data_IF_890850186085
#
_entry.id   IF_890850186085
#
_cell.length_a   1.000
_cell.length_b   1.000
_cell.length_c   1.000
_cell.angle_alpha   90.00
_cell.angle_beta   90.00
_cell.angle_gamma   90.00
#
_symmetry.space_group_name_H-M   'P 1'
#
loop_
_entity.id
_entity.type
_entity.pdbx_description
1 polymer ?
#
# COMPACT_ATOMS: atom_id res chain seq x y z
N UNK A 1 -8.90 -9.74 21.34
CA UNK A 1 -7.42 -9.93 20.41
C UNK A 1 -7.66 -9.58 19.34
N UNK A 2 -6.78 -9.07 18.56
CA UNK A 2 -6.74 -8.02 17.47
C UNK A 2 -7.52 -9.60 16.54
N UNK A 3 -8.75 -9.12 15.47
CA UNK A 3 -9.31 -10.20 14.59
C UNK A 3 -8.21 -11.16 13.66
N UNK A 4 -7.12 -10.23 12.62
CA UNK A 4 -6.25 -11.01 12.19
C UNK A 4 -5.63 -9.88 12.06
N UNK A 5 -3.61 -10.41 11.64
CA UNK A 5 -2.48 -9.54 11.65
C UNK A 5 -1.68 -10.34 10.17
N UNK A 6 -0.76 -9.17 9.70
CA UNK A 6 -0.19 -9.41 8.59
C UNK A 6 1.34 -8.81 8.69
N UNK A 7 2.05 -10.05 9.20
CA UNK A 7 3.72 -10.00 9.15
C UNK A 7 4.81 -9.28 7.91
N UNK A 8 4.84 -8.79 7.49
CA UNK A 8 6.08 -8.26 6.22
C UNK A 8 7.31 -8.03 7.28
N UNK A 9 8.16 -9.04 6.22
CA UNK A 9 9.62 -8.75 6.69
C UNK A 9 10.48 -8.08 5.71
N UNK A 10 11.54 -7.22 5.73
CA UNK A 10 11.96 -5.98 4.64
C UNK A 10 13.30 -6.63 4.72
N UNK A 11 13.91 -6.52 2.84
CA UNK A 11 14.93 -6.75 2.62
C UNK A 11 16.22 -6.60 3.97
N UNK A 12 15.94 -5.30 4.79
CA UNK A 12 17.45 -5.11 5.65
C UNK A 12 17.46 -5.94 6.54
N UNK A 13 16.22 -6.97 6.75
CA UNK A 13 15.99 -8.09 7.66
C UNK A 13 16.34 -9.49 7.40
N UNK A 14 15.99 -9.38 6.46
CA UNK A 14 16.48 -11.16 5.51
C UNK A 14 17.93 -11.02 5.45
N UNK A 15 18.69 -9.91 4.98
CA UNK A 15 20.39 -10.00 4.63
C UNK A 15 20.92 -10.25 6.07
N UNK A 16 20.28 -9.12 6.96
CA UNK A 16 20.64 -9.66 8.16
C UNK A 16 21.02 -10.92 9.26
N UNK A 17 20.13 -11.60 8.37
CA UNK A 17 20.07 -13.25 8.61
C UNK A 17 20.83 -14.15 7.50
N UNK A 18 21.43 -13.56 6.76
CA UNK A 18 22.00 -14.27 5.27
C UNK A 18 21.63 -14.79 4.70
N UNK A 19 20.02 -14.39 4.61
CA UNK A 19 19.36 -15.32 4.15
C UNK A 19 18.93 -14.46 2.24
N UNK A 20 18.12 -14.87 1.72
CA UNK A 20 17.43 -14.76 0.39
C UNK A 20 15.99 -14.96 0.18
N UNK A 21 15.06 -13.75 -0.33
CA UNK A 21 13.81 -13.94 -0.80
C UNK A 21 13.73 -13.66 -1.83
N UNK A 22 13.54 -14.87 -3.29
CA UNK A 22 13.87 -13.86 -4.50
C UNK A 22 12.38 -13.08 -4.73
N UNK A 23 12.56 -12.02 -5.14
CA UNK A 23 11.77 -10.45 -5.61
C UNK A 23 12.14 -9.69 -4.58
N UNK A 24 12.17 -10.15 -3.66
CA UNK A 24 12.35 -9.13 -2.33
C UNK A 24 13.51 -8.10 -2.40
N UNK A 25 13.46 -6.67 -2.57
CA UNK A 25 14.86 -5.57 -2.46
C UNK A 25 14.11 -4.59 -1.55
N UNK A 26 14.23 -3.71 -0.89
CA UNK A 26 14.57 -2.45 -0.80
C UNK A 26 13.75 -1.75 -1.52
N UNK A 27 12.44 -0.88 -0.93
CA UNK A 27 11.81 0.13 -2.18
C UNK A 27 12.84 1.16 -2.77
N UNK A 28 12.72 1.11 -4.03
CA UNK A 28 13.40 2.52 -5.06
C UNK A 28 12.93 3.62 -4.90
N UNK A 29 13.78 4.50 -4.01
CA UNK A 29 13.65 5.86 -4.46
C UNK A 29 13.25 6.66 -5.78
N UNK A 30 12.20 7.25 -5.76
CA UNK A 30 11.69 7.12 -7.54
C UNK A 30 11.22 9.24 -7.27
N UNK A 31 12.01 9.38 -8.67
CA UNK A 31 12.03 10.80 -9.27
C UNK A 31 11.64 11.60 -9.87
N UNK A 32 10.04 11.74 -10.19
CA UNK A 32 9.70 12.18 -11.62
C UNK A 32 9.78 13.59 -11.74
N UNK A 33 8.73 14.66 -12.40
CA UNK A 33 8.65 16.22 -12.86
C UNK A 33 8.11 16.28 -11.61
N UNK A 34 8.59 16.98 -10.80
CA UNK A 34 8.02 17.85 -9.86
C UNK A 34 6.86 17.12 -8.44
N UNK A 35 7.10 15.74 -8.58
CA UNK A 35 7.28 14.69 -7.80
C UNK A 35 7.81 13.51 -7.40
N UNK A 36 8.06 13.25 -5.98
CA UNK A 36 8.59 12.10 -5.67
C UNK A 36 8.46 11.19 -4.67
N UNK A 37 9.15 10.08 -4.81
CA UNK A 37 8.60 8.63 -3.73
C UNK A 37 9.40 8.44 -3.24
N UNK A 38 9.89 8.96 -1.87
CA UNK A 38 11.43 8.43 -1.18
C UNK A 38 11.10 7.41 -0.82
N UNK A 39 12.44 6.73 -0.58
CA UNK A 39 12.62 5.21 0.10
C UNK A 39 12.89 5.12 1.70
N UNK A 40 12.10 4.63 2.41
CA UNK A 40 11.74 4.39 4.00
C UNK A 40 11.89 3.21 3.97
N UNK A 41 12.55 2.60 3.86
CA UNK A 41 12.73 0.93 3.54
C UNK A 41 13.08 0.49 5.52
N UNK A 42 12.22 -0.49 5.78
CA UNK A 42 12.41 -0.95 7.75
C UNK A 42 12.88 -2.50 7.29
N UNK A 43 13.09 -2.80 8.69
CA UNK A 43 13.64 -4.31 8.54
C UNK A 43 12.20 -4.91 8.37
N UNK A 44 11.12 -4.87 9.47
CA UNK A 44 9.79 -5.65 9.56
C UNK A 44 8.55 -4.52 9.73
N UNK A 45 7.48 -5.28 9.15
CA UNK A 45 6.20 -4.09 8.90
C UNK A 45 4.92 -5.07 9.65
N UNK A 46 4.49 -4.31 10.71
CA UNK A 46 3.13 -5.18 10.95
C UNK A 46 2.13 -4.23 11.03
N UNK A 47 0.81 -4.86 10.52
CA UNK A 47 -0.76 -4.46 9.92
C UNK A 47 -1.47 -5.72 11.21
N UNK A 48 -2.11 -4.28 11.71
CA UNK A 48 -3.33 -5.14 12.88
C UNK A 48 -4.31 -4.86 12.70
N UNK A 49 -5.54 -5.80 12.80
CA UNK A 49 -7.06 -5.33 12.56
C UNK A 49 -7.53 -5.52 13.65
N UNK A 50 -8.65 -4.63 13.92
CA UNK A 50 -9.57 -4.82 15.07
C UNK A 50 -10.69 -3.41 15.34
N UNK A 51 -12.05 -4.13 15.50
CA UNK A 51 -12.49 -3.21 16.46
C UNK A 51 -12.65 -2.23 17.46
N UNK A 52 -11.71 -2.15 18.30
CA UNK A 52 -11.49 -1.90 19.78
C UNK A 52 -9.84 -1.75 19.21
N UNK A 53 -9.80 0.40 19.66
CA UNK A 53 -8.64 0.77 19.98
C UNK A 53 -8.11 0.17 21.05
N UNK A 54 -8.44 -0.18 21.87
CA UNK A 54 -7.50 -0.83 23.14
C UNK A 54 -6.92 -2.14 23.32
N UNK A 55 -7.86 -3.15 22.51
CA UNK A 55 -7.39 -4.27 21.98
C UNK A 55 -6.12 -4.21 21.68
N UNK A 56 -5.93 -3.27 20.00
CA UNK A 56 -4.84 -3.11 19.42
C UNK A 56 -3.95 -2.37 19.68
N UNK A 57 -4.15 -1.57 20.84
CA UNK A 57 -2.89 -0.86 21.60
C UNK A 57 -2.42 -2.01 22.84
N UNK A 58 -2.85 -2.54 23.21
CA UNK A 58 -2.61 -3.98 23.76
C UNK A 58 -1.40 -4.67 23.49
N UNK A 59 -2.71 -5.28 22.09
CA UNK A 59 -1.56 -5.89 20.79
C UNK A 59 -0.51 -5.25 20.73
N UNK A 60 -0.06 -4.16 20.24
CA UNK A 60 0.86 -2.97 19.52
C UNK A 60 2.01 -3.49 21.02
N UNK A 61 1.57 -3.01 22.29
CA UNK A 61 2.64 -2.71 23.22
C UNK A 61 3.22 -4.18 23.74
N UNK A 62 2.58 -5.48 23.21
CA UNK A 62 2.93 -7.06 23.39
C UNK A 62 3.72 -6.83 22.25
N UNK A 63 3.72 -6.64 21.22
CA UNK A 63 4.69 -6.79 19.83
C UNK A 63 6.15 -6.06 20.01
N UNK A 64 5.88 -4.71 20.69
CA UNK A 64 7.15 -4.05 20.62
C UNK A 64 7.47 -4.95 21.92
N UNK A 65 7.44 -5.21 23.27
CA UNK A 65 8.28 -6.16 24.35
C UNK A 65 8.53 -7.12 23.76
N UNK A 66 8.46 -7.94 22.81
CA UNK A 66 8.31 -9.44 22.05
C UNK A 66 9.38 -8.92 21.19
N UNK A 67 9.87 -8.06 20.59
CA UNK A 67 10.50 -7.87 19.56
C UNK A 67 11.93 -7.04 19.89
N UNK A 68 11.85 -6.18 21.05
CA UNK A 68 12.57 -5.52 21.40
C UNK A 68 14.18 -5.47 21.76
N UNK A 69 14.31 -6.84 21.86
CA UNK A 69 15.84 -7.29 21.86
C UNK A 69 16.66 -7.12 20.63
N UNK A 70 15.37 -7.03 19.49
CA UNK A 70 16.55 -7.30 18.10
C UNK A 70 15.87 -5.90 17.27
N UNK A 71 15.26 -5.42 17.77
CA UNK A 71 14.58 -4.54 16.86
C UNK A 71 13.63 -3.32 17.95
N UNK A 72 13.94 -2.14 16.60
CA UNK A 72 13.19 -0.83 17.50
C UNK A 72 12.29 -0.38 16.72
N UNK A 73 10.97 -0.03 17.69
CA UNK A 73 9.52 0.33 17.14
C UNK A 73 10.17 1.93 16.16
N UNK A 74 10.56 2.05 15.24
CA UNK A 74 10.81 3.45 14.71
C UNK A 74 9.35 4.24 14.49
N UNK A 75 8.12 3.63 14.02
CA UNK A 75 6.76 4.42 13.56
C UNK A 75 5.37 3.25 14.08
N UNK A 76 4.27 4.14 14.37
CA UNK A 76 3.34 3.13 15.04
C UNK A 76 2.28 4.48 14.14
N UNK A 77 1.02 3.82 13.63
CA UNK A 77 -0.16 4.58 13.00
C UNK A 77 -1.32 3.95 13.25
N UNK A 78 -2.43 4.71 14.06
CA UNK A 78 -3.75 4.07 13.69
C UNK A 78 -4.41 4.18 12.41
N UNK A 79 -4.58 3.77 11.80
CA UNK A 79 -5.25 4.01 10.43
C UNK A 79 -6.84 3.84 10.93
N UNK A 80 -7.99 4.38 10.07
CA UNK A 80 -9.49 4.45 10.47
C UNK A 80 -10.46 3.79 9.13
N UNK A 81 -11.75 3.17 9.16
CA UNK A 81 -12.45 3.29 7.82
C UNK A 81 -12.96 4.71 7.98
N UNK A 82 -13.38 5.19 6.83
CA UNK A 82 -13.97 6.92 6.99
C UNK A 82 -14.72 6.38 6.27
N UNK A 83 -16.45 6.59 6.67
CA UNK A 83 -17.61 6.45 6.21
C UNK A 83 -17.75 4.78 5.73
N UNK A 84 -18.31 4.45 4.32
CA UNK A 84 -18.55 4.09 3.42
C UNK A 84 -17.20 3.20 2.49
N UNK A 85 -16.29 2.65 3.92
CA UNK A 85 -14.96 2.66 3.18
C UNK A 85 -14.48 4.02 2.03
N UNK A 86 -14.34 5.30 2.32
CA UNK A 86 -14.24 6.38 1.50
C UNK A 86 -12.88 6.92 1.71
N UNK A 87 -11.79 7.43 1.15
CA UNK A 87 -10.95 8.17 1.29
C UNK A 87 -11.13 9.51 1.90
N UNK A 88 -10.32 10.40 2.57
CA UNK A 88 -10.71 11.49 3.00
C UNK A 88 -10.87 12.57 2.00
N UNK A 89 -10.51 12.49 0.85
CA UNK A 89 -11.23 13.31 -0.20
C UNK A 89 -12.45 13.13 -0.23
N UNK A 90 -13.79 12.26 0.01
CA UNK A 90 -14.49 11.49 -0.15
C UNK A 90 -14.80 10.79 -1.41
N UNK A 91 -14.07 10.30 -1.69
CA UNK A 91 -14.26 9.50 -2.87
C UNK A 91 -13.82 8.34 -2.49
N UNK A 92 -14.96 6.93 -3.28
CA UNK A 92 -14.79 6.03 -2.81
C UNK A 92 -13.49 4.92 -3.23
N UNK A 93 -12.63 4.16 -2.20
CA UNK A 93 -11.41 3.61 -2.82
C UNK A 93 -11.65 2.06 -2.54
N UNK A 94 -11.10 1.45 -3.94
CA UNK A 94 -11.09 -0.25 -3.89
C UNK A 94 -11.83 -0.50 -4.73
N UNK A 95 -12.75 0.20 -5.81
CA UNK A 95 -13.75 -0.17 -6.91
C UNK A 95 -13.63 -1.48 -7.23
N UNK A 96 -12.16 -1.52 -8.14
CA UNK A 96 -11.45 -1.63 -9.24
C UNK A 96 -10.68 -2.91 -8.23
N UNK A 97 -10.78 -2.94 -6.89
CA UNK A 97 -9.46 -4.06 -6.20
C UNK A 97 -10.56 -5.74 -7.20
N UNK A 98 -9.58 -6.57 -6.93
CA UNK A 98 -9.77 -7.82 -7.56
C UNK A 98 -10.52 -8.16 -6.75
N UNK A 99 -11.69 -9.26 -6.49
CA UNK A 99 -12.14 -10.15 -5.52
C UNK A 99 -12.53 -11.42 -6.14
N UNK A 100 -12.74 -12.81 -4.88
CA UNK A 100 -12.50 -13.91 -4.62
C UNK A 100 -11.66 -14.40 -4.83
N UNK A 101 -11.51 -15.38 -6.03
CA UNK A 101 -10.23 -16.20 -7.12
C UNK A 101 -9.52 -14.77 -7.38
N UNK A 102 -9.73 -14.13 -8.10
CA UNK A 102 -8.94 -13.07 -8.90
C UNK A 102 -7.81 -11.90 -7.81
N UNK A 103 -8.67 -12.15 -6.29
CA UNK A 103 -7.71 -11.36 -4.99
C UNK A 103 -6.43 -12.42 -4.56
N UNK A 104 -6.89 -13.57 -4.91
CA UNK A 104 -6.23 -14.62 -4.03
C UNK A 104 -4.99 -14.85 -5.08
N UNK A 105 -5.25 -14.81 -6.74
CA UNK A 105 -4.56 -15.08 -7.87
C UNK A 105 -3.63 -13.40 -8.26
N UNK A 106 -4.32 -12.35 -7.44
CA UNK A 106 -3.61 -11.39 -7.84
C UNK A 106 -2.47 -11.16 -6.85
N UNK A 107 -2.45 -10.93 -5.35
CA UNK A 107 -2.35 -11.03 -4.32
C UNK A 107 -1.00 -12.22 -3.55
N UNK A 108 -1.09 -13.65 -4.43
CA UNK A 108 -0.65 -15.10 -3.66
C UNK A 108 0.29 -14.99 -4.52
N UNK A 109 1.84 -15.43 -4.43
CA UNK A 109 2.83 -16.71 -4.90
C UNK A 109 2.35 -17.92 -5.13
N UNK A 110 2.19 -18.08 -6.05
CA UNK A 110 1.46 -19.50 -7.13
C UNK A 110 2.88 -20.48 -6.24
N UNK A 111 3.91 -20.37 -6.45
CA UNK A 111 4.98 -21.19 -6.75
C UNK A 111 6.38 -21.17 -5.70
N UNK A 112 7.03 -22.03 -5.15
CA UNK A 112 8.21 -21.85 -4.17
C UNK A 112 8.13 -22.48 -2.77
N UNK A 113 9.20 -23.36 -2.69
CA UNK A 113 9.04 -24.01 -1.36
C UNK A 113 9.29 -22.50 -0.22
N UNK A 114 8.77 -23.01 0.72
CA UNK A 114 8.07 -22.05 1.56
C UNK A 114 8.19 -20.71 0.91
N UNK A 115 7.52 -19.83 -0.36
CA UNK A 115 6.70 -19.15 -0.34
C UNK A 115 5.40 -19.58 -1.17
N UNK A 116 5.32 -20.21 -1.37
CA UNK A 116 3.78 -20.43 -2.11
C UNK A 116 2.49 -20.19 -1.00
N UNK A 117 1.94 -19.16 -1.44
CA UNK A 117 0.91 -18.77 -0.94
C UNK A 117 1.58 -17.39 0.32
N UNK A 118 2.67 -17.29 0.37
CA UNK A 118 3.40 -15.62 0.75
C UNK A 118 2.70 -15.02 -0.65
N UNK A 119 2.96 -13.14 0.27
CA UNK A 119 2.87 -12.10 -0.84
C UNK A 119 3.66 -11.22 -0.30
N UNK A 120 3.94 -10.12 -1.54
CA UNK A 120 4.45 -8.78 -1.27
C UNK A 120 3.41 -8.13 -1.52
N UNK A 121 3.92 -7.06 -0.21
CA UNK A 121 3.50 -5.87 0.16
C UNK A 121 3.97 -4.01 -0.24
N UNK A 122 3.82 -3.73 -0.60
CA UNK A 122 4.06 -2.26 -1.03
C UNK A 122 2.94 -1.33 -0.04
N UNK A 123 3.93 -0.84 1.07
CA UNK A 123 3.57 0.56 2.10
C UNK A 123 4.00 1.80 1.61
N UNK A 124 3.29 2.64 1.96
CA UNK A 124 3.55 4.28 1.28
C UNK A 124 2.03 4.69 2.20
N UNK A 125 3.02 5.72 3.10
CA UNK A 125 1.94 7.43 3.57
C UNK A 125 1.77 8.58 2.83
N UNK A 126 0.99 8.50 2.70
CA UNK A 126 0.64 9.72 1.89
C UNK A 126 0.12 11.00 3.03
N UNK A 127 0.22 12.11 2.60
CA UNK A 127 -0.50 13.13 3.03
C UNK A 127 -1.12 14.08 2.26
N UNK A 128 -2.38 14.23 2.39
CA UNK A 128 -3.63 15.30 1.65
C UNK A 128 -3.43 16.50 2.18
N UNK A 129 -3.50 17.72 0.95
CA UNK A 129 -3.59 18.87 1.42
C UNK A 129 -5.12 19.43 0.84
N UNK A 130 -6.04 18.26 1.89
CA UNK A 130 -7.51 18.69 2.17
C UNK A 130 -8.03 19.71 1.66
N UNK A 131 -7.21 21.13 1.95
CA UNK A 131 -7.59 22.41 1.66
C UNK A 131 -7.53 22.39 0.42
N UNK A 132 -6.88 22.70 0.06
CA UNK A 132 -6.49 22.31 -1.31
C UNK A 132 -7.15 21.83 -2.80
N UNK A 133 -7.67 20.35 -1.85
CA UNK A 133 -8.24 19.23 -2.82
C UNK A 133 -9.69 19.84 -3.01
N UNK A 134 -10.28 20.19 -1.63
CA UNK A 134 -11.51 20.92 -1.48
C UNK A 134 -11.79 22.16 -1.97
N UNK A 135 -11.13 22.54 -1.71
CA UNK A 135 -10.82 24.30 -2.69
C UNK A 135 -10.95 24.10 -4.77
N UNK A 136 -10.61 23.05 -4.91
CA UNK A 136 -10.65 22.73 -6.84
C UNK A 136 -12.46 22.99 -7.12
N UNK A 137 -13.13 23.33 -8.23
CA UNK A 137 -14.45 22.68 -8.38
C UNK A 137 -14.43 21.53 -8.59
N UNK A 138 -15.70 21.09 -8.34
CA UNK A 138 -16.34 20.22 -8.13
C UNK A 138 -15.67 18.89 -9.43
N UNK A 139 -16.10 19.57 -10.94
CA UNK A 139 -15.55 18.90 -11.97
C UNK A 139 -14.13 19.20 -11.91
N UNK A 140 -12.96 19.49 -11.62
CA UNK A 140 -11.73 19.51 -11.61
C UNK A 140 -11.18 18.44 -10.30
N UNK A 141 -11.91 18.07 -9.48
CA UNK A 141 -11.95 17.17 -8.55
C UNK A 141 -12.21 15.45 -8.90
N UNK A 142 -13.12 15.38 -9.89
CA UNK A 142 -13.57 14.02 -10.36
C UNK A 142 -12.97 14.83 -11.43
N UNK A 143 -12.18 14.87 -12.24
CA UNK A 143 -11.01 14.97 -13.32
C UNK A 143 -10.01 14.54 -12.80
N UNK A 144 -9.79 15.23 -12.11
CA UNK A 144 -8.52 14.50 -10.90
C UNK A 144 -8.94 13.35 -10.57
N UNK A 145 -9.77 12.23 -10.10
CA UNK A 145 -9.49 11.04 -9.47
C UNK A 145 -10.34 10.43 -10.85
N UNK A 146 -10.87 10.59 -11.65
CA UNK A 146 -11.20 10.12 -13.20
C UNK A 146 -12.52 9.53 -12.98
N UNK A 147 -13.41 9.76 -11.47
CA UNK A 147 -14.70 9.29 -11.38
C UNK A 147 -15.92 10.26 -10.69
N UNK A 148 -16.68 9.85 -11.17
CA UNK A 148 -17.00 11.08 -10.53
C UNK A 148 -17.81 11.03 -8.62
N UNK A 149 -17.70 12.00 -7.90
CA UNK A 149 -17.88 11.68 -6.81
C UNK A 149 -19.57 10.73 -6.04
N UNK A 150 -20.68 11.45 -7.33
CA UNK A 150 -21.73 11.19 -6.86
C UNK A 150 -22.29 10.09 -6.64
N UNK A 151 -21.89 9.16 -7.61
CA UNK A 151 -21.90 8.00 -7.99
C UNK A 151 -21.18 6.87 -8.81
N UNK A 152 -19.86 7.38 -7.94
CA UNK A 152 -19.06 6.56 -8.15
C UNK A 152 -18.81 5.58 -9.77
N UNK A 153 -19.34 6.22 -10.67
CA UNK A 153 -18.36 6.03 -11.85
C UNK A 153 -17.70 6.83 -12.59
N UNK A 154 -16.95 5.34 -13.43
CA UNK A 154 -15.90 5.80 -14.11
C UNK A 154 -16.06 6.98 -15.11
N UNK A 155 -15.09 7.94 -15.35
CA UNK A 155 -15.28 9.12 -16.70
C UNK A 155 -14.50 8.31 -17.94
N UNK A 156 -15.60 8.41 -18.48
CA UNK A 156 -14.47 7.71 -19.87
C UNK A 156 -13.14 8.75 -20.63
N UNK A 157 -13.68 9.49 -20.63
CA UNK A 157 -13.10 10.92 -21.41
C UNK A 157 -12.54 11.82 -20.25
N UNK A 158 -12.81 11.61 -19.27
CA UNK A 158 -11.34 11.83 -17.97
C UNK A 158 -9.88 11.99 -18.77
N UNK A 159 -9.21 13.23 -18.15
CA UNK A 159 -7.66 13.41 -18.59
C UNK A 159 -6.94 12.18 -18.64
N UNK A 160 -5.57 12.42 -19.41
CA UNK A 160 -5.07 10.95 -19.16
C UNK A 160 -4.06 11.30 -17.63
N UNK A 161 -4.37 12.69 -17.25
CA UNK A 161 -3.59 12.33 -15.91
C UNK A 161 -4.97 12.34 -15.21
N UNK A 162 -5.85 12.11 -15.20
CA UNK A 162 -6.50 11.39 -14.02
C UNK A 162 -5.91 9.87 -13.49
N UNK A 163 -6.02 9.98 -12.21
CA UNK A 163 -5.54 8.93 -11.28
C UNK A 163 -6.24 7.26 -11.58
N UNK A 164 -7.46 7.53 -12.20
CA UNK A 164 -8.06 6.65 -12.75
C UNK A 164 -7.06 5.39 -13.90
N UNK A 165 -6.73 6.41 -14.73
CA UNK A 165 -6.08 6.41 -16.20
C UNK A 165 -4.52 5.62 -15.79
N UNK A 166 -4.12 6.78 -14.98
CA UNK A 166 -2.41 6.43 -14.28
C UNK A 166 -2.14 5.03 -13.51
N UNK A 167 -3.68 4.67 -13.02
CA UNK A 167 -3.57 3.15 -11.72
C UNK A 167 -4.25 2.04 -12.63
N UNK A 168 -5.05 2.17 -13.68
CA UNK A 168 -5.37 0.96 -14.20
C UNK A 168 -4.66 -0.02 -14.43
N UNK A 169 -5.03 -1.23 -13.93
CA UNK A 169 -4.30 -2.01 -13.85
C UNK A 169 -4.07 -2.83 -14.60
N UNK A 170 -4.77 -3.26 -15.62
CA UNK A 170 -5.47 -4.12 -16.99
C UNK A 170 -4.40 -3.55 -17.85
N UNK A 171 -4.27 -2.38 -17.66
CA UNK A 171 -3.15 -1.48 -18.81
C UNK A 171 -1.76 -1.78 -18.96
N UNK A 172 -1.36 -2.37 -17.83
CA UNK A 172 0.35 -2.81 -17.96
C UNK A 172 0.07 -3.91 -18.87
N UNK A 173 2.00 -4.56 -19.03
CA UNK A 173 2.06 -5.42 -19.66
C UNK A 173 3.51 -6.27 -18.49
N UNK A 174 3.34 -6.99 -18.02
CA UNK A 174 2.35 -7.92 -17.75
C UNK A 174 1.05 -6.76 -17.03
N UNK A 175 -0.37 -7.35 -16.70
CA UNK A 175 -1.05 -6.80 -16.22
C UNK A 175 -0.83 -6.60 -14.43
N UNK A 176 -0.84 -5.58 -14.22
CA UNK A 176 -0.30 -5.04 -12.60
C UNK A 176 -1.47 -5.45 -11.38
N UNK A 177 -2.04 -6.62 -11.62
CA UNK A 177 -2.95 -6.54 -10.39
C UNK A 177 -2.44 -7.25 -9.16
N UNK A 178 -3.43 -5.88 -8.42
CA UNK A 178 -2.94 -6.05 -6.86
C UNK A 178 -4.12 -5.64 -5.92
N UNK A 179 -4.23 -6.06 -4.81
CA UNK A 179 -5.13 -6.33 -3.30
C UNK A 179 -5.04 -5.34 -2.65
N UNK A 180 -5.40 -3.67 -2.76
CA UNK A 180 -5.89 -2.92 -2.23
C UNK A 180 -6.38 -3.30 -0.61
N UNK A 181 -5.64 -2.86 0.33
CA UNK A 181 -6.18 -2.66 1.78
C UNK A 181 -5.42 -1.41 2.21
N UNK A 182 -5.86 0.00 1.52
CA UNK A 182 -5.07 1.18 1.71
C UNK A 182 -6.32 1.90 2.73
N UNK A 183 -5.94 2.17 4.15
CA UNK A 183 -7.01 3.32 5.13
C UNK A 183 -6.08 4.54 5.25
N UNK A 184 -7.13 5.46 5.36
CA UNK A 184 -7.21 6.83 6.13
C UNK A 184 -6.80 6.68 7.39
N UNK A 185 -5.42 7.86 7.58
CA UNK A 185 -5.14 8.36 8.98
C UNK A 185 -5.18 9.82 9.18
N UNK A 186 -4.80 10.13 10.43
CA UNK A 186 -5.00 11.24 10.70
C UNK A 186 -3.88 11.39 12.41
N UNK A 187 -3.39 12.26 12.54
CA UNK A 187 -2.43 12.68 13.58
C UNK A 187 -2.95 13.98 14.58
N UNK A 188 -3.81 14.61 13.70
CA UNK A 188 -4.67 16.38 14.33
C UNK A 188 -3.32 17.10 14.01
N UNK A 189 -2.20 16.95 13.08
CA UNK A 189 -1.69 17.76 12.46
C UNK A 189 -1.25 17.29 10.72
N UNK A 190 -1.33 16.28 10.58
CA UNK A 190 -1.64 15.73 8.64
C UNK A 190 -2.52 14.44 9.02
N UNK A 191 -2.69 14.22 7.76
CA UNK A 191 -3.51 13.37 7.71
C UNK A 191 -3.75 12.52 5.67
N UNK A 192 -4.05 11.85 5.79
CA UNK A 192 -3.99 11.05 4.18
C UNK A 192 -4.55 10.05 4.38
N UNK A 193 -3.74 8.87 3.38
CA UNK A 193 -3.89 7.63 3.58
C UNK A 193 -2.61 6.88 3.37
N UNK A 194 -2.58 5.76 4.21
CA UNK A 194 -1.61 5.13 4.60
C UNK A 194 -1.54 3.86 2.89
N UNK A 195 -1.29 3.75 2.07
CA UNK A 195 -1.38 3.07 1.11
C UNK A 195 -1.00 1.71 0.94
N UNK A 196 -1.63 0.53 0.98
CA UNK A 196 -1.10 -0.88 1.26
C UNK A 196 -1.95 -1.45 0.37
N UNK A 197 -1.04 -2.42 -1.00
CA UNK A 197 -1.07 -3.23 -1.67
C UNK A 197 -0.41 -4.57 -1.54
N UNK A 198 -0.85 -5.80 -1.22
CA UNK A 198 -1.20 -7.07 -1.76
C UNK A 198 -0.35 -7.44 -3.26
N UNK A 199 0.59 -7.99 -3.32
CA UNK A 199 0.57 -8.50 -4.75
C UNK A 199 1.63 -9.80 -4.80
N UNK A 200 1.72 -10.23 -5.55
CA UNK A 200 2.21 -11.73 -6.34
C UNK A 200 4.16 -11.41 -6.11
N UNK A 201 4.03 -9.81 -6.57
CA UNK A 201 5.43 -9.01 -6.86
C UNK A 201 5.47 -7.84 -6.60
N UNK A 202 6.53 -7.07 -5.61
CA UNK A 202 6.75 -5.57 -5.50
C UNK A 202 6.46 -4.90 -7.20
N UNK A 203 6.72 -5.55 -8.33
CA UNK A 203 6.90 -4.68 -9.73
C UNK A 203 5.88 -4.68 -10.11
N UNK A 204 4.45 -4.92 -9.71
CA UNK A 204 3.28 -4.54 -10.06
C UNK A 204 2.72 -2.92 -9.45
N UNK A 205 3.17 -2.96 -8.51
CA UNK A 205 3.11 -1.71 -7.48
C UNK A 205 4.22 -1.07 -8.22
N UNK A 206 5.61 -0.97 -8.83
CA UNK A 206 6.40 -0.22 -9.01
C UNK A 206 6.04 0.72 -10.11
N UNK A 207 5.21 -0.86 -11.15
CA UNK A 207 5.20 0.17 -12.34
C UNK A 207 3.94 1.03 -12.66
N UNK A 208 3.32 0.98 -11.64
CA UNK A 208 2.23 1.62 -11.14
C UNK A 208 2.55 2.94 -11.15
N UNK A 209 3.41 3.05 -10.10
CA UNK A 209 3.82 4.07 -9.10
C UNK A 209 4.72 5.25 -10.10
N UNK A 210 5.59 3.99 -11.43
CA UNK A 210 6.56 4.46 -11.63
C UNK A 210 5.74 5.24 -13.41
N UNK A 211 4.64 5.10 -13.42
CA UNK A 211 3.69 5.74 -14.42
C UNK A 211 2.64 6.98 -13.54
N UNK A 212 2.58 6.79 -12.63
CA UNK A 212 2.22 8.05 -11.76
C UNK A 212 2.96 8.54 -11.54
N UNK A 213 3.99 8.96 -11.40
CA UNK A 213 5.23 9.46 -11.92
C UNK A 213 5.88 10.23 -13.25
N UNK A 214 4.86 10.20 -14.20
CA UNK A 214 5.74 10.31 -15.66
C UNK A 214 6.79 9.59 -15.63
N UNK A 215 7.24 8.53 -15.63
CA UNK A 215 8.44 8.05 -15.50
C UNK A 215 8.64 7.43 -17.10
N UNK A 216 7.23 6.96 -17.88
CA UNK A 216 6.68 6.30 -18.97
C UNK A 216 6.73 7.44 -20.17
N UNK A 217 5.98 8.54 -20.18
CA UNK A 217 5.52 9.31 -20.65
C UNK A 217 5.17 10.97 -20.36
N UNK A 218 5.85 11.31 -19.78
CA UNK A 218 5.91 12.51 -18.28
C UNK A 218 4.52 13.22 -18.44
N UNK A 219 3.59 12.50 -18.79
CA UNK A 219 2.25 12.54 -18.14
C UNK A 219 2.07 11.87 -16.35
N UNK A 220 2.57 13.33 -15.64
CA UNK A 220 2.17 12.88 -13.64
C UNK A 220 0.42 12.74 -13.21
N UNK A 221 0.77 11.92 -12.63
CA UNK A 221 -1.00 11.54 -12.02
C UNK A 221 -1.48 13.09 -11.44
N UNK A 222 -2.39 13.26 -11.77
CA UNK A 222 -3.16 14.52 -10.94
C UNK A 222 -3.26 14.60 -9.75
N UNK A 223 -3.10 13.36 -9.24
CA UNK A 223 -3.15 13.01 -7.55
C UNK A 223 -2.19 13.79 -6.76
N UNK A 224 -1.01 13.89 -7.66
CA UNK A 224 0.29 14.71 -7.05
C UNK A 224 0.18 16.07 -6.66
N UNK A 225 -1.33 16.51 -7.12
CA UNK A 225 -1.57 18.12 -7.56
C UNK A 225 -2.47 18.28 -5.57
N UNK A 226 -2.43 17.24 -4.85
CA UNK A 226 -3.10 17.58 -4.22
C UNK A 226 -2.65 16.86 -2.49
N UNK A 227 -1.94 15.38 -3.12
CA UNK A 227 -1.40 14.32 -2.01
C UNK A 227 0.10 14.21 -2.50
N UNK A 228 0.93 13.62 -1.49
CA UNK A 228 2.46 13.31 -1.82
C UNK A 228 2.78 12.05 -1.15
N UNK A 229 3.29 11.40 -1.40
CA UNK A 229 3.98 10.09 -0.33
C UNK A 229 5.23 10.54 0.37
N UNK A 230 5.36 10.28 1.54
CA UNK A 230 6.52 10.96 2.59
C UNK A 230 7.22 9.51 2.90
N UNK A 231 6.92 8.18 2.93
CA UNK A 231 7.16 7.20 3.25
C UNK A 231 7.43 6.07 1.79
N UNK A 232 8.41 5.43 1.73
CA UNK A 232 7.94 3.65 0.36
C UNK A 232 9.01 2.52 1.00
N UNK A 233 8.24 1.42 1.00
CA UNK A 233 9.01 0.07 1.63
C UNK A 233 8.30 -0.58 1.16
N UNK A 234 8.86 -2.06 0.74
CA UNK A 234 8.76 -3.24 0.85
C UNK A 234 9.03 -4.29 1.29
N UNK A 235 8.07 -5.05 1.71
CA UNK A 235 8.13 -6.40 2.74
C UNK A 235 7.65 -7.37 1.73
N UNK A 236 7.78 -8.60 2.48
CA UNK A 236 7.55 -10.57 1.52
C UNK A 236 6.72 -10.83 3.26
N UNK A 237 5.55 -11.00 2.59
CA UNK A 237 4.58 -11.74 4.19
C UNK A 237 4.58 -13.09 3.69
N UNK A 238 5.38 -13.69 4.79
CA UNK A 238 5.50 -15.35 4.72
C UNK A 238 4.05 -15.75 4.70
N UNK A 239 3.99 -17.30 4.02
CA UNK A 239 2.82 -17.94 4.31
C UNK A 239 2.59 -18.38 5.55
N UNK A 240 1.36 -18.76 5.60
CA UNK A 240 0.99 -19.12 7.30
C UNK A 240 0.93 -20.93 7.13
N UNK A 241 1.55 -21.67 8.22
CA UNK A 241 1.27 -23.14 8.58
C UNK A 241 0.62 -23.32 9.57
N UNK A 242 -0.46 -23.44 10.14
CA UNK A 242 -1.59 -23.79 11.30
C UNK A 242 -1.13 -22.68 12.03
N UNK A 243 -1.40 -22.40 12.80
CA UNK A 243 -0.80 -20.95 13.90
C UNK A 243 0.28 -20.63 13.94
N UNK A 244 1.43 -21.00 12.81
CA UNK A 244 2.58 -20.23 12.78
C UNK A 244 2.97 -19.72 11.39
N UNK A 245 3.76 -18.66 11.13
CA UNK A 245 4.53 -18.31 9.88
C UNK A 245 5.21 -19.67 9.27
N UNK A 246 5.46 -19.53 8.53
CA UNK A 246 6.46 -21.01 7.39
C UNK A 246 7.35 -20.18 6.83
N UNK A 247 8.35 -20.07 7.85
CA UNK A 247 9.63 -19.43 7.66
C UNK A 247 10.59 -20.15 6.75
N UNK A 248 10.25 -21.45 6.11
CA UNK A 248 11.30 -22.32 5.54
C UNK A 248 12.09 -21.43 4.35
N UNK A 249 11.06 -20.72 3.74
CA UNK A 249 11.86 -20.16 2.61
C UNK A 249 13.12 -19.02 3.27
N UNK A 250 13.39 -18.82 4.73
CA UNK A 250 14.67 -18.07 5.38
C UNK A 250 15.57 -19.05 6.40
N UNK A 251 15.09 -20.36 6.01
CA UNK A 251 16.06 -21.30 6.94
C UNK A 251 15.41 -21.57 8.25
N UNK A 252 14.47 -20.97 8.58
CA UNK A 252 13.76 -21.19 10.19
C UNK A 252 12.03 -22.15 9.96
#
# INVERSE_FOLDING_TARGET
MADWGIVGLGAPLIETLDQHVAGLRPFPALEGRGCQAPSTQQAMWILLRGDDRSTLFECTTQLVDLLGEALVLDDALDTFRYRDNRDLTGYEDGTENPKDDDAAAAALVAEGEGRQGSSFVAVQRWVHDLQRFRGFPAAQRDATIGRRHSDNEEIEDAPESAHVKRSAQESFTPEAFMVRHSMPWDNGKQQGTEFIAFGESSDRFEHVLRRMLGLEDDIVDALFSFSQPISGSYYWCPPRQGDHLDLRAIGL
#
